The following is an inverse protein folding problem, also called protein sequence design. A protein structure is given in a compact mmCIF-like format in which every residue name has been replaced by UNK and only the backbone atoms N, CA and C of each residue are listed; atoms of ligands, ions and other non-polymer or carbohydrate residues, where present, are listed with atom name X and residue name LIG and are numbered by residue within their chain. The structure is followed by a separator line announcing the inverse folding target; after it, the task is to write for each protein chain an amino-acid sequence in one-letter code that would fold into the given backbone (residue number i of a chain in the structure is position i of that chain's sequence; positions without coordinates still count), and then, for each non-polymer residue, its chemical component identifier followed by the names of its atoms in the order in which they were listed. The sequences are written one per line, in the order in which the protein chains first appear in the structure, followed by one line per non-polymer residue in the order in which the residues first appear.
data_IF_766144144340
#
_entry.id   IF_766144144340
#
_cell.length_a   1.000
_cell.length_b   1.000
_cell.length_c   1.000
_cell.angle_alpha   90.00
_cell.angle_beta   90.00
_cell.angle_gamma   90.00
#
_symmetry.space_group_name_H-M   'P 1'
#
loop_
_entity.id
_entity.type
_entity.pdbx_description
1 polymer ?
#
# COMPACT_ATOMS: atom_id res chain seq x y z
N UNK A 1 3.28 9.53 12.87
CA UNK A 1 4.22 9.04 12.83
C UNK A 1 5.29 9.45 11.76
N UNK A 2 6.66 9.74 12.97
CA UNK A 2 7.72 10.46 11.61
C UNK A 2 8.53 8.97 11.06
N UNK A 3 8.41 9.23 9.68
CA UNK A 3 9.45 8.50 9.01
C UNK A 3 10.66 8.82 8.90
N UNK A 4 11.85 8.05 9.48
CA UNK A 4 13.14 8.63 9.13
C UNK A 4 13.98 8.33 7.90
N UNK A 5 13.59 7.63 7.14
CA UNK A 5 14.07 7.01 6.22
C UNK A 5 13.43 8.16 4.80
N UNK A 6 12.36 8.85 4.82
CA UNK A 6 11.59 9.48 3.77
C UNK A 6 11.32 10.73 4.47
N UNK A 7 12.30 11.08 5.76
CA UNK A 7 11.91 12.55 6.33
C UNK A 7 10.29 13.12 6.28
N UNK A 8 9.40 12.39 5.92
CA UNK A 8 8.08 12.55 6.33
C UNK A 8 7.03 12.40 7.32
N UNK A 9 6.32 13.04 7.93
CA UNK A 9 5.03 12.55 9.55
C UNK A 9 4.03 12.39 8.50
N UNK A 10 3.95 11.20 8.89
CA UNK A 10 2.66 10.75 8.01
C UNK A 10 1.47 10.18 9.18
N UNK A 11 0.31 10.46 9.69
CA UNK A 11 -0.33 10.12 10.34
C UNK A 11 -0.58 8.50 10.43
N UNK A 12 -0.76 8.09 11.76
CA UNK A 12 -0.59 6.71 11.84
C UNK A 12 -2.71 5.97 11.36
N UNK A 13 -3.25 6.89 11.95
CA UNK A 13 -4.58 6.45 11.73
C UNK A 13 -5.01 6.79 10.39
N UNK A 14 -3.97 7.36 9.26
CA UNK A 14 -4.28 7.48 7.95
C UNK A 14 -3.93 6.59 7.20
N UNK A 15 -2.56 5.98 7.59
CA UNK A 15 -2.30 4.60 7.20
C UNK A 15 -2.94 3.46 7.27
N UNK A 16 -3.86 3.33 8.50
CA UNK A 16 -4.64 2.51 8.98
C UNK A 16 -5.92 2.38 7.98
N UNK A 17 -6.76 3.70 8.03
CA UNK A 17 -7.83 3.77 6.83
C UNK A 17 -7.55 3.61 5.55
N UNK A 18 -6.85 4.15 5.00
CA UNK A 18 -6.06 3.54 3.83
C UNK A 18 -5.82 1.94 3.43
N UNK A 19 -4.47 1.60 4.26
CA UNK A 19 -5.06 0.19 4.25
C UNK A 19 -5.85 -0.95 4.38
N UNK A 20 -6.49 -0.48 4.92
CA UNK A 20 -8.19 -1.04 5.39
C UNK A 20 -9.01 -0.91 4.02
N UNK A 21 -9.20 0.05 3.21
CA UNK A 21 -9.80 0.36 2.09
C UNK A 21 -9.23 -0.24 0.99
N UNK A 22 -7.71 -0.59 1.00
CA UNK A 22 -7.31 -0.90 0.24
C UNK A 22 -7.44 -2.54 0.29
N UNK A 23 -7.68 -3.19 1.29
CA UNK A 23 -7.74 -4.44 1.75
C UNK A 23 -9.05 -5.00 0.87
N UNK A 24 -9.88 -4.44 1.46
CA UNK A 24 -11.31 -4.50 1.15
C UNK A 24 -11.27 -4.52 -0.40
N UNK A 25 -10.91 -3.31 -1.00
CA UNK A 25 -11.27 -3.11 -2.79
C UNK A 25 -10.24 -4.03 -3.42
N UNK A 26 -8.86 -4.48 -2.86
CA UNK A 26 -8.23 -5.20 -3.10
C UNK A 26 -8.99 -6.66 -2.83
N UNK A 27 -9.40 -7.25 -2.20
CA UNK A 27 -9.89 -8.59 -1.63
C UNK A 27 -10.83 -8.84 -2.52
N UNK A 28 -12.14 -7.67 -2.81
CA UNK A 28 -13.08 -7.93 -3.70
C UNK A 28 -12.89 -7.79 -5.29
N UNK A 29 -11.92 -7.04 -5.55
CA UNK A 29 -11.72 -6.77 -6.79
C UNK A 29 -10.84 -8.17 -7.70
N UNK A 30 -9.91 -8.81 -6.73
CA UNK A 30 -9.23 -9.60 -6.78
C UNK A 30 -8.04 -8.99 -8.08
N UNK A 31 -7.93 -7.50 -8.53
CA UNK A 31 -7.01 -6.88 -8.96
C UNK A 31 -6.20 -6.09 -7.57
N UNK A 32 -4.44 -6.60 -7.34
CA UNK A 32 -3.83 -6.00 -6.18
C UNK A 32 -4.32 -4.92 -6.76
N UNK A 33 -4.52 -4.02 -4.98
CA UNK A 33 -5.53 -2.37 -4.74
C UNK A 33 -4.31 -1.79 -4.99
N UNK A 34 -2.92 -2.55 -5.05
CA UNK A 34 -1.81 -1.18 -5.71
C UNK A 34 -2.15 0.10 -6.59
N UNK A 35 -2.75 0.02 -7.11
CA UNK A 35 -3.30 1.21 -8.26
C UNK A 35 -3.57 2.30 -7.13
N UNK A 36 -4.48 2.15 -5.79
CA UNK A 36 -4.61 3.41 -4.79
C UNK A 36 -3.25 3.72 -4.31
N UNK A 37 -2.67 2.30 -3.80
CA UNK A 37 -1.85 2.47 -2.34
C UNK A 37 -0.50 3.71 -3.01
N UNK A 38 -0.17 3.59 -3.96
CA UNK A 38 1.00 4.41 -4.45
C UNK A 38 0.73 5.92 -5.15
N UNK A 39 -0.93 6.24 -5.11
CA UNK A 39 -1.39 7.59 -5.27
C UNK A 39 -1.60 8.13 -3.74
N UNK A 40 -2.03 7.53 -2.78
CA UNK A 40 -2.56 7.27 -1.68
C UNK A 40 -1.16 7.77 -0.60
N UNK A 41 0.16 7.22 -0.95
CA UNK A 41 1.12 7.21 -0.12
C UNK A 41 1.81 8.84 -0.66
N UNK A 42 1.81 9.23 -2.13
CA UNK A 42 2.59 10.24 -2.70
C UNK A 42 1.15 11.76 -1.84
N UNK A 43 -0.16 11.08 -1.58
CA UNK A 43 -1.08 12.30 -1.45
C UNK A 43 -0.48 12.58 0.67
N UNK A 44 -0.14 12.46 1.05
CA UNK A 44 0.63 12.41 1.89
C UNK A 44 2.25 12.45 2.08
N UNK A 45 2.45 13.62 1.39
CA UNK A 45 4.05 13.73 1.03
C UNK A 45 5.24 12.82 1.07
N UNK A 46 5.13 11.24 1.02
CA UNK A 46 5.96 10.81 0.65
C UNK A 46 6.90 10.78 -0.60
N UNK A 47 7.49 10.50 -0.92
CA UNK A 47 8.51 10.80 -2.22
C UNK A 47 8.23 9.41 -2.98
N UNK A 48 8.35 10.09 -5.11
CA UNK A 48 8.50 8.87 -5.39
C UNK A 48 8.88 7.48 -5.10
N UNK A 49 10.21 7.32 -5.07
CA UNK A 49 11.05 6.76 -4.96
C UNK A 49 9.94 5.44 -3.76
N UNK A 50 9.82 5.89 -2.58
CA UNK A 50 9.66 4.98 -1.25
C UNK A 50 8.16 4.94 -1.46
N UNK A 51 7.09 5.47 -2.17
CA UNK A 51 5.89 5.36 -2.56
C UNK A 51 5.81 4.07 -3.68
N UNK A 52 6.76 4.04 -4.57
CA UNK A 52 6.91 2.69 -5.45
C UNK A 52 7.34 2.15 -4.79
N UNK A 53 8.35 1.47 -4.24
CA UNK A 53 8.47 0.70 -3.60
C UNK A 53 7.79 -0.15 -2.40
N UNK A 54 7.46 1.12 -1.77
CA UNK A 54 5.93 0.43 -0.25
C UNK A 54 5.24 -0.51 -1.30
N UNK A 55 4.78 0.40 -2.60
CA UNK A 55 3.39 -0.40 -3.69
C UNK A 55 3.66 -1.81 -3.97
N UNK A 56 4.94 -1.62 -4.69
CA UNK A 56 5.73 -3.20 -4.93
C UNK A 56 5.46 -4.32 -4.43
N UNK A 57 5.86 -3.61 -2.64
CA UNK A 57 5.93 -4.83 -1.37
C UNK A 57 4.45 -5.25 -1.38
N UNK A 58 3.41 -4.50 -1.55
CA UNK A 58 2.21 -4.52 -1.29
C UNK A 58 1.70 -5.69 -2.43
N UNK A 59 2.12 -5.39 -3.62
CA UNK A 59 1.74 -6.13 -4.77
C UNK A 59 2.38 -7.46 -4.62
N UNK A 60 3.28 -7.94 -4.02
CA UNK A 60 4.21 -9.41 -4.01
C UNK A 60 3.25 -9.77 -2.89
N UNK A 61 3.18 -9.55 -1.39
CA UNK A 61 2.32 -9.71 -0.64
C UNK A 61 1.17 -10.23 -1.16
N UNK A 62 0.57 -9.88 -1.66
CA UNK A 62 -0.87 -9.94 -2.34
C UNK A 62 -0.92 -11.13 -3.78
N UNK A 63 0.00 -11.64 -4.63
CA UNK A 63 0.31 -11.94 -5.63
C UNK A 63 1.04 -13.27 -4.71
N UNK A 64 1.26 -13.41 -3.67
CA UNK A 64 1.83 -14.61 -2.91
C UNK A 64 0.67 -15.48 -2.46
N UNK A 65 0.09 -14.48 -1.79
CA UNK A 65 -1.39 -15.34 -1.45
C UNK A 65 -2.07 -15.83 -2.35
N UNK A 66 -2.60 -15.59 -3.58
CA UNK A 66 -3.04 -15.49 -4.52
C UNK A 66 -2.51 -16.76 -5.36
N UNK A 67 -1.41 -16.80 -5.69
CA UNK A 67 -0.64 -18.14 -5.98
C UNK A 67 -1.04 -18.75 -5.13
N UNK A 68 -0.77 -19.22 -3.92
CA UNK A 68 -1.59 -19.98 -2.99
C UNK A 68 -2.70 -20.67 -3.22
N UNK A 69 -3.68 -19.47 -3.47
CA UNK A 69 -4.86 -19.91 -3.03
C UNK A 69 -5.59 -20.59 -4.80
N UNK A 70 -4.38 -20.70 -5.88
CA UNK A 70 -4.67 -21.61 -6.96
C UNK A 70 -4.09 -22.74 -7.26
N UNK A 71 -3.89 -22.99 -6.11
CA UNK A 71 -3.24 -24.82 -5.78
C UNK A 71 -4.30 -25.34 -4.68
#
# INVERSE_FOLDING_TARGET
MFFPISGSHISPIYLAVVGFFIGILGGFFGVGGSFIAGPALRAVGLDWNFAVGTDLAHIVGKSVVAAKRHR
#
